data_IF_825848946877
#
_entry.id   IF_825848946877
#
_cell.length_a   1.000
_cell.length_b   1.000
_cell.length_c   1.000
_cell.angle_alpha   90.00
_cell.angle_beta   90.00
_cell.angle_gamma   90.00
#
_symmetry.space_group_name_H-M   'P 1'
#
loop_
_entity.id
_entity.type
_entity.pdbx_description
1 polymer ?
#
# COMPACT_ATOMS: atom_id res chain seq x y z
N UNK A 1 -2.44 -0.59 -26.32
CA UNK A 1 -1.63 -1.54 -25.55
C UNK A 1 -1.86 -3.12 -26.17
N UNK A 2 -0.51 -3.81 -26.56
CA UNK A 2 -0.64 -4.78 -27.69
C UNK A 2 -0.16 -6.33 -26.71
N UNK A 3 -0.18 -7.62 -26.97
CA UNK A 3 -0.15 -8.41 -26.69
C UNK A 3 1.41 -8.64 -25.63
N UNK A 4 2.43 -8.09 -26.51
CA UNK A 4 3.40 -8.34 -26.28
C UNK A 4 3.95 -7.35 -24.96
N UNK A 5 3.09 -6.23 -25.18
CA UNK A 5 3.20 -5.24 -23.47
C UNK A 5 2.75 -6.04 -22.47
N UNK A 6 1.91 -6.55 -22.41
CA UNK A 6 0.86 -7.59 -21.36
C UNK A 6 1.66 -8.74 -21.44
N UNK A 7 2.53 -9.17 -21.95
CA UNK A 7 3.08 -10.45 -21.53
C UNK A 7 4.35 -9.63 -20.96
N UNK A 8 5.11 -8.85 -21.33
CA UNK A 8 6.06 -8.43 -20.75
C UNK A 8 5.69 -7.88 -19.13
N UNK A 9 4.81 -6.82 -19.08
CA UNK A 9 3.81 -6.59 -17.88
C UNK A 9 3.88 -8.15 -16.74
N UNK A 10 3.56 -8.96 -17.23
CA UNK A 10 3.55 -10.31 -16.65
C UNK A 10 4.83 -10.82 -16.18
N UNK A 11 5.62 -11.51 -16.96
CA UNK A 11 7.20 -11.59 -16.78
C UNK A 11 7.72 -10.92 -15.75
N UNK A 12 7.97 -9.25 -15.87
CA UNK A 12 8.60 -8.64 -15.00
C UNK A 12 7.99 -8.61 -13.38
N UNK A 13 6.36 -8.90 -13.42
CA UNK A 13 5.59 -8.64 -12.23
C UNK A 13 6.08 -10.43 -11.66
N UNK A 14 6.06 -11.12 -12.75
CA UNK A 14 6.84 -12.76 -11.92
C UNK A 14 7.76 -12.52 -11.62
N UNK A 15 8.84 -11.94 -12.24
CA UNK A 15 10.36 -11.97 -11.49
C UNK A 15 10.55 -11.58 -10.34
N UNK A 16 9.88 -10.38 -10.04
CA UNK A 16 9.49 -9.30 -8.56
C UNK A 16 9.15 -10.62 -7.78
N UNK A 17 7.92 -11.13 -8.03
CA UNK A 17 7.57 -11.81 -7.05
C UNK A 17 8.07 -13.21 -6.65
N UNK A 18 8.75 -13.51 -7.45
CA UNK A 18 9.55 -14.91 -7.42
C UNK A 18 11.00 -14.57 -6.73
N UNK A 19 11.38 -13.35 -7.01
CA UNK A 19 12.73 -12.92 -6.29
C UNK A 19 12.36 -12.39 -4.81
N UNK A 20 11.42 -11.88 -4.37
CA UNK A 20 11.34 -11.74 -3.33
C UNK A 20 10.41 -12.85 -2.22
N UNK A 21 10.04 -14.01 -3.20
CA UNK A 21 9.45 -14.97 -2.49
C UNK A 21 10.56 -15.98 -1.97
N UNK A 22 11.89 -15.57 -2.27
CA UNK A 22 13.03 -16.08 -2.10
C UNK A 22 13.41 -16.49 -0.96
N UNK A 23 13.02 -14.68 0.13
CA UNK A 23 13.55 -14.00 1.66
C UNK A 23 12.21 -14.26 1.97
N UNK A 24 10.99 -14.07 1.74
CA UNK A 24 9.79 -14.16 2.03
C UNK A 24 9.38 -15.57 2.46
N UNK A 25 8.76 -15.53 3.33
CA UNK A 25 7.80 -16.94 3.51
C UNK A 25 6.13 -16.65 3.82
N UNK A 26 5.79 -17.72 3.85
CA UNK A 26 3.54 -17.04 4.14
C UNK A 26 3.54 -16.22 3.65
N UNK A 27 3.88 -15.01 2.76
CA UNK A 27 3.29 -13.92 2.38
C UNK A 27 3.27 -13.65 1.17
N UNK A 28 3.19 -14.46 0.25
CA UNK A 28 2.89 -14.44 -1.66
C UNK A 28 1.57 -13.71 -1.74
N UNK A 29 0.27 -13.52 -0.81
CA UNK A 29 -0.98 -12.45 -1.36
C UNK A 29 -0.48 -11.10 -0.90
N UNK A 30 0.19 -11.01 -0.02
CA UNK A 30 0.81 -9.72 0.76
C UNK A 30 1.86 -9.30 -0.42
N UNK A 31 2.71 -9.89 -0.77
CA UNK A 31 3.92 -9.14 -1.85
C UNK A 31 3.05 -9.33 -3.01
N UNK A 32 2.29 -10.07 -3.84
CA UNK A 32 1.21 -9.49 -5.21
C UNK A 32 0.56 -8.16 -4.88
N UNK A 33 -0.47 -8.37 -3.81
CA UNK A 33 -0.96 -7.48 -3.39
C UNK A 33 -0.20 -6.27 -3.11
N UNK A 34 1.07 -6.06 -2.15
CA UNK A 34 1.88 -4.31 -2.44
C UNK A 34 2.13 -4.06 -3.53
N UNK A 35 2.76 -5.62 -4.46
CA UNK A 35 3.49 -5.22 -5.97
C UNK A 35 2.66 -4.33 -6.49
N UNK A 36 0.86 -4.85 -7.04
CA UNK A 36 -0.01 -4.74 -7.29
C UNK A 36 -0.11 -3.79 -6.91
N UNK A 37 -0.15 -2.76 -5.73
CA UNK A 37 -0.22 -2.08 -5.51
C UNK A 37 0.66 -0.51 -5.84
N UNK A 38 1.64 -1.01 -5.56
CA UNK A 38 2.82 -0.41 -6.45
C UNK A 38 2.71 -0.15 -7.93
N UNK A 39 2.33 -0.86 -8.63
CA UNK A 39 2.25 -0.29 -10.25
C UNK A 39 0.56 0.00 -10.67
N UNK A 40 -0.25 -0.19 -9.36
CA UNK A 40 -1.54 0.48 -8.99
C UNK A 40 -1.08 1.90 -9.38
N UNK A 41 -0.07 2.90 -8.67
CA UNK A 41 0.49 3.87 -8.56
C UNK A 41 -0.14 4.31 -6.92
N UNK A 42 -0.94 3.39 -6.15
CA UNK A 42 -1.08 3.78 -4.55
C UNK A 42 0.16 3.46 -3.34
N UNK A 43 -0.23 3.45 -2.47
CA UNK A 43 -0.10 3.35 -1.19
C UNK A 43 -0.30 1.67 -0.62
N UNK A 44 0.37 1.10 0.18
CA UNK A 44 -0.10 0.48 1.20
C UNK A 44 0.06 0.26 3.10
N UNK A 45 -1.48 0.06 3.41
CA UNK A 45 -1.16 0.37 4.85
C UNK A 45 -0.80 -1.74 5.32
N UNK A 46 -0.09 -1.99 6.09
CA UNK A 46 0.24 -3.64 6.52
C UNK A 46 -0.18 -2.82 7.80
N UNK A 47 -1.43 -3.86 8.47
CA UNK A 47 -1.63 -4.26 9.36
C UNK A 47 -1.15 -5.47 10.12
N UNK A 48 -0.72 -5.92 11.49
CA UNK A 48 0.12 -6.94 12.11
C UNK A 48 0.77 -6.94 13.00
N UNK A 49 0.76 -8.05 13.62
CA UNK A 49 1.60 -7.65 15.09
C UNK A 49 3.64 -7.61 14.52
N UNK A 50 4.17 -7.13 15.81
CA UNK A 50 5.47 -6.98 15.39
C UNK A 50 6.23 -8.16 15.02
N UNK A 51 7.61 -8.18 14.69
CA UNK A 51 8.15 -9.86 14.19
C UNK A 51 7.85 -9.80 12.70
N UNK A 52 6.21 -9.57 12.16
CA UNK A 52 5.79 -10.64 10.94
C UNK A 52 6.72 -10.32 9.53
N UNK A 53 7.92 -9.84 9.62
CA UNK A 53 8.88 -9.44 8.46
C UNK A 53 8.47 -8.38 7.46
N UNK A 54 7.50 -7.42 8.36
CA UNK A 54 7.13 -6.09 7.63
C UNK A 54 7.97 -5.09 6.87
N UNK A 55 9.17 -5.30 7.89
CA UNK A 55 10.51 -4.43 8.02
C UNK A 55 11.20 -5.25 6.44
N UNK A 56 11.95 -6.40 6.32
CA UNK A 56 11.75 -7.25 5.28
C UNK A 56 11.61 -7.33 4.17
N UNK A 57 9.91 -7.54 4.19
CA UNK A 57 9.46 -7.67 3.24
C UNK A 57 9.37 -6.38 1.86
N UNK A 58 9.63 -5.08 2.61
CA UNK A 58 9.68 -3.54 1.99
C UNK A 58 11.13 -3.29 1.43
N UNK A 59 12.29 -3.40 2.17
CA UNK A 59 13.65 -3.94 1.82
C UNK A 59 14.12 -4.89 0.30
N UNK A 60 13.14 -5.60 0.86
CA UNK A 60 13.35 -6.63 -0.28
C UNK A 60 12.77 -6.01 -1.47
N UNK A 61 11.28 -5.84 -1.66
CA UNK A 61 11.02 -4.80 -2.61
C UNK A 61 11.96 -3.95 -3.29
N UNK A 62 12.43 -3.25 -2.54
CA UNK A 62 12.90 -1.84 -2.92
C UNK A 62 14.75 -2.78 -3.85
N UNK A 63 15.43 -3.31 -2.88
CA UNK A 63 16.16 -4.05 -3.45
C UNK A 63 16.26 -4.87 -5.10
N UNK A 64 14.76 -5.38 -4.65
CA UNK A 64 14.87 -6.00 -6.23
C UNK A 64 14.21 -4.89 -7.03
N UNK A 65 13.67 -3.76 -6.51
CA UNK A 65 13.33 -2.60 -8.11
C UNK A 65 14.70 -2.02 -8.03
N UNK A 66 15.58 -2.13 -7.47
CA UNK A 66 16.83 -1.63 -8.16
C UNK A 66 16.25 -0.01 -7.37
N UNK A 67 15.82 0.50 -6.66
CA UNK A 67 15.01 1.78 -5.99
C UNK A 67 15.65 2.42 -4.68
N UNK A 68 15.87 3.48 -4.47
CA UNK A 68 16.21 3.92 -3.02
C UNK A 68 14.56 3.80 -2.22
N UNK A 69 15.48 3.29 -0.84
CA UNK A 69 14.62 2.66 0.26
C UNK A 69 15.12 3.90 1.39
N UNK A 70 14.33 4.44 2.15
CA UNK A 70 14.24 4.68 3.82
C UNK A 70 13.56 4.33 4.39
N UNK A 71 13.54 4.15 5.80
CA UNK A 71 12.75 3.59 7.00
C UNK A 71 13.01 4.59 8.09
N UNK A 72 11.27 4.99 8.37
CA UNK A 72 10.98 6.18 8.98
C UNK A 72 10.54 5.40 10.11
N UNK A 73 11.02 4.74 11.79
CA UNK A 73 10.38 4.44 12.95
C UNK A 73 9.63 6.06 13.42
N UNK A 74 8.07 5.65 13.48
CA UNK A 74 7.59 6.69 14.10
C UNK A 74 7.60 6.07 15.46
N UNK A 75 7.22 7.45 16.23
CA UNK A 75 8.02 7.72 17.91
C UNK A 75 6.91 9.10 18.50
N UNK A 76 6.22 8.69 19.61
CA UNK A 76 5.30 9.70 19.83
C UNK A 76 6.56 11.38 19.82
N UNK A 77 7.88 11.57 20.13
CA UNK A 77 8.57 12.46 19.67
C UNK A 77 8.81 13.07 18.16
N UNK A 78 8.64 11.92 17.65
CA UNK A 78 9.05 12.57 16.18
C UNK A 78 7.89 13.55 15.67
N UNK A 79 9.14 14.88 14.66
CA UNK A 79 8.77 16.09 14.52
C UNK A 79 8.12 15.65 13.06
N UNK A 80 7.48 16.45 12.09
CA UNK A 80 6.86 16.69 10.78
C UNK A 80 8.38 16.98 10.18
N UNK A 81 9.45 17.79 10.78
CA UNK A 81 10.68 18.09 10.19
C UNK A 81 11.90 16.90 9.96
N UNK A 82 11.55 15.73 10.63
CA UNK A 82 12.34 14.91 11.21
C UNK A 82 11.82 13.86 9.61
N UNK A 83 10.56 13.90 9.23
CA UNK A 83 9.71 13.05 8.01
C UNK A 83 9.97 13.81 6.71
N UNK A 84 10.20 14.90 6.63
CA UNK A 84 10.66 16.09 5.56
C UNK A 84 11.46 16.56 5.10
N UNK A 85 12.29 17.27 6.15
CA UNK A 85 13.62 17.69 6.03
C UNK A 85 13.22 19.23 6.67
N UNK A 86 14.44 19.73 6.52
CA UNK A 86 14.13 21.02 7.28
C UNK A 86 15.50 21.63 6.51
N UNK A 87 15.58 23.47 6.91
CA UNK A 87 16.51 23.91 6.35
C UNK A 87 17.42 24.08 7.14
N UNK A 88 18.61 23.93 6.98
CA UNK A 88 19.96 24.18 7.85
C UNK A 88 20.87 25.19 7.14
N UNK A 89 21.43 25.85 8.44
CA UNK A 89 22.61 27.45 8.14
C UNK A 89 23.68 26.49 7.46
N UNK A 90 24.38 26.65 6.21
CA UNK A 90 25.42 26.38 5.88
C UNK A 90 26.58 27.34 5.33
N UNK A 91 27.66 27.38 5.55
CA UNK A 91 28.53 28.16 5.01
C UNK A 91 28.77 27.35 4.09
N UNK A 92 29.56 28.59 2.55
CA UNK A 92 30.22 28.08 1.74
C UNK A 92 31.61 28.39 1.91
N UNK A 93 32.18 27.77 0.83
CA UNK A 93 34.03 28.21 1.08
C UNK A 93 34.13 29.49 0.87
N UNK A 94 33.10 30.49 0.78
CA UNK A 94 33.57 31.33 1.26
C UNK A 94 33.28 32.50 2.68
N UNK A 95 33.12 31.58 3.64
CA UNK A 95 32.42 31.69 4.76
C UNK A 95 30.76 32.78 4.59
N UNK A 96 29.99 32.17 3.60
CA UNK A 96 28.83 33.32 3.52
C UNK A 96 27.83 32.18 4.31
N UNK A 97 27.68 32.68 4.85
CA UNK A 97 25.99 32.04 5.43
C UNK A 97 24.74 31.85 4.22
N UNK A 98 24.53 30.82 4.19
CA UNK A 98 23.35 30.33 3.31
C UNK A 98 22.61 29.44 3.58
N UNK A 99 20.85 29.62 3.79
CA UNK A 99 19.96 28.23 4.25
C UNK A 99 20.22 27.43 2.81
N UNK A 100 20.15 25.96 3.52
CA UNK A 100 20.42 24.92 2.27
C UNK A 100 19.53 24.11 2.89
N UNK A 101 18.49 23.52 1.82
CA UNK A 101 17.44 22.46 2.54
C UNK A 101 18.38 21.23 2.49
N UNK A 102 18.16 20.63 3.48
CA UNK A 102 18.28 19.13 4.16
C UNK A 102 17.41 18.08 4.22
N UNK A 103 16.91 17.25 2.89
CA UNK A 103 16.42 16.61 2.70
C UNK A 103 16.18 15.31 3.23
N UNK A 104 14.75 15.72 4.12
CA UNK A 104 14.19 14.27 5.34
C UNK A 104 14.68 12.43 4.68
N UNK A 105 13.86 11.81 5.17
CA UNK A 105 13.88 10.10 4.75
C UNK A 105 12.73 10.26 3.83
N UNK A 106 11.84 10.78 3.76
CA UNK A 106 10.68 10.63 2.50
C UNK A 106 11.23 10.97 1.17
N UNK A 107 12.57 11.84 1.09
CA UNK A 107 12.78 11.98 -0.01
C UNK A 107 13.73 10.44 -0.96
N UNK A 108 12.96 9.58 -0.61
CA UNK A 108 13.09 8.02 -0.78
C UNK A 108 12.20 7.67 -2.54
N UNK A 109 12.49 6.27 -3.19
CA UNK A 109 11.18 5.97 -4.16
C UNK A 109 10.05 4.88 -3.01
N UNK A 110 10.98 4.34 -2.16
CA UNK A 110 10.13 4.04 -1.52
C UNK A 110 10.06 4.02 0.24
N UNK A 111 9.60 4.11 0.72
CA UNK A 111 9.71 4.80 2.17
C UNK A 111 9.06 3.72 2.98
N UNK A 112 9.31 3.39 4.18
CA UNK A 112 8.75 2.49 5.35
C UNK A 112 8.35 3.25 6.25
N UNK A 113 7.13 3.64 6.29
CA UNK A 113 6.48 4.24 7.53
C UNK A 113 6.39 3.60 8.58
N UNK A 114 6.97 3.12 9.54
CA UNK A 114 6.74 1.84 10.40
C UNK A 114 6.39 2.38 11.81
N UNK A 115 5.06 1.63 12.25
CA UNK A 115 4.30 1.97 13.09
C UNK A 115 3.83 3.39 13.14
N UNK A 116 2.91 3.76 12.08
CA UNK A 116 2.68 5.12 11.83
C UNK A 116 1.89 5.65 12.75
N UNK A 117 0.99 5.20 13.50
CA UNK A 117 -0.13 5.32 14.56
C UNK A 117 0.38 6.01 15.97
N UNK A 118 1.78 5.55 16.27
CA UNK A 118 2.53 5.89 17.50
C UNK A 118 2.77 7.31 17.14
N UNK A 119 2.81 7.82 16.08
CA UNK A 119 3.46 9.59 16.10
C UNK A 119 2.30 10.18 16.31
N UNK A 120 2.07 11.28 16.93
CA UNK A 120 1.41 12.72 16.90
C UNK A 120 0.81 13.07 15.64
N UNK A 121 -0.71 13.55 15.48
CA UNK A 121 -1.48 13.77 14.67
C UNK A 121 -0.94 14.86 13.19
N UNK A 122 -0.34 15.27 13.52
CA UNK A 122 0.50 16.74 12.54
C UNK A 122 1.67 15.65 12.11
N UNK A 123 2.53 15.25 12.71
CA UNK A 123 3.38 14.11 11.70
C UNK A 123 3.27 13.06 11.03
N UNK A 124 1.70 12.69 11.26
CA UNK A 124 1.08 11.55 10.43
C UNK A 124 0.68 12.39 9.02
N UNK A 125 -0.23 13.61 9.60
CA UNK A 125 -0.18 14.49 8.51
C UNK A 125 0.59 14.95 7.22
N UNK A 126 1.65 14.96 7.87
CA UNK A 126 3.00 15.53 6.81
C UNK A 126 3.24 14.17 5.91
N UNK A 127 2.86 12.96 6.79
CA UNK A 127 3.57 12.09 5.43
C UNK A 127 2.50 11.95 4.70
N UNK A 128 0.90 11.87 5.21
CA UNK A 128 -0.24 11.61 4.52
C UNK A 128 -0.16 12.72 3.14
N UNK A 129 0.19 14.07 3.83
CA UNK A 129 0.29 15.19 2.52
C UNK A 129 1.06 14.88 1.37
N UNK A 130 2.33 14.61 1.80
CA UNK A 130 3.42 13.88 0.99
C UNK A 130 3.08 12.78 0.09
N UNK A 131 2.32 11.92 0.15
CA UNK A 131 1.55 10.54 -0.33
C UNK A 131 0.41 10.91 -1.31
N UNK A 132 0.17 12.16 -1.17
CA UNK A 132 -1.36 12.48 -2.06
C UNK A 132 -0.72 13.43 -3.18
N UNK A 133 0.21 14.53 -2.60
CA UNK A 133 1.11 15.53 -3.51
C UNK A 133 2.09 15.75 -4.39
N UNK A 134 2.48 14.04 -3.69
CA UNK A 134 3.79 13.56 -4.63
C UNK A 134 5.25 14.80 -4.26
N UNK A 135 4.81 15.43 -3.08
CA UNK A 135 6.11 16.82 -2.87
C UNK A 135 5.86 16.90 -1.57
N UNK A 136 6.90 17.95 -0.85
CA UNK A 136 6.61 18.72 0.44
C UNK A 136 6.71 20.20 0.51
N UNK A 137 6.36 20.80 0.75
CA UNK A 137 6.59 22.36 1.62
C UNK A 137 7.01 22.57 2.55
N UNK A 138 8.31 23.08 2.62
CA UNK A 138 9.10 23.76 3.51
C UNK A 138 9.66 25.28 3.76
N UNK A 139 9.10 25.88 4.48
CA UNK A 139 9.65 27.54 4.66
C UNK A 139 8.97 27.97 3.14
N UNK A 140 8.08 27.61 2.63
CA UNK A 140 7.27 28.02 1.43
C UNK A 140 8.45 27.66 0.03
N UNK A 141 8.67 26.84 0.02
CA UNK A 141 9.31 26.19 -1.13
C UNK A 141 9.24 24.64 -0.95
N UNK A 142 8.67 24.90 -2.54
CA UNK A 142 7.95 22.95 -2.79
C UNK A 142 9.16 22.08 -3.63
N UNK A 143 9.52 21.11 -2.97
CA UNK A 143 9.97 20.30 -3.26
C UNK A 143 9.35 18.96 -3.63
N UNK A 144 9.54 18.60 -4.87
CA UNK A 144 8.65 17.64 -5.66
C UNK A 144 9.99 15.90 -4.97
N UNK A 145 9.04 14.85 -4.82
CA UNK A 145 9.28 13.48 -3.94
C UNK A 145 9.99 13.11 -5.61
N UNK A 146 10.62 11.95 -5.06
CA UNK A 146 11.26 10.69 -6.33
C UNK A 146 10.54 10.22 -7.09
N UNK A 147 10.05 10.23 -8.52
CA UNK A 147 9.33 9.32 -8.83
C UNK A 147 9.92 7.93 -9.17
N UNK A 148 9.39 6.17 -9.32
CA UNK A 148 8.24 6.61 -8.35
C UNK A 148 8.09 6.68 -7.51
N UNK A 149 7.21 6.97 -6.79
CA UNK A 149 6.90 7.18 -4.66
C UNK A 149 5.72 6.26 -4.09
N UNK A 150 6.46 5.50 -3.53
CA UNK A 150 5.58 4.38 -2.84
C UNK A 150 5.83 4.71 -1.48
N UNK A 151 4.55 4.89 -0.37
CA UNK A 151 4.51 4.15 1.13
C UNK A 151 4.44 3.32 1.77
N UNK A 152 4.71 2.53 2.70
CA UNK A 152 4.56 1.17 2.89
C UNK A 152 4.08 1.64 4.18
N UNK A 153 3.37 1.99 4.92
CA UNK A 153 2.78 2.18 6.02
C UNK A 153 2.53 1.17 7.10
N UNK A 154 3.00 1.17 8.33
CA UNK A 154 2.61 -0.41 8.89
C UNK A 154 1.95 0.09 10.36
N UNK A 155 0.97 -0.73 11.06
CA UNK A 155 -0.02 -0.26 12.31
C UNK A 155 -0.05 -1.80 13.21
N UNK A 156 0.61 -1.70 13.95
CA UNK A 156 0.45 -2.39 15.05
C UNK A 156 -1.08 -2.27 15.67
N UNK A 157 -1.79 -3.47 15.69
CA UNK A 157 -3.26 -3.42 16.36
C UNK A 157 -3.26 -3.76 18.36
N UNK A 158 -2.17 -4.20 18.28
CA UNK A 158 -2.35 -4.61 19.58
C UNK A 158 -1.84 -3.40 20.71
N UNK A 159 -0.91 -2.83 20.38
CA UNK A 159 -0.08 -1.53 20.88
C UNK A 159 -1.32 -0.42 21.00
N UNK A 160 -2.22 -0.50 22.33
CA UNK A 160 -3.38 0.74 22.43
C UNK A 160 -2.82 2.07 23.03
N UNK A 161 -1.96 1.89 24.38
CA UNK A 161 -1.31 3.07 24.82
C UNK A 161 -0.62 3.67 24.28
N UNK A 162 -0.67 4.88 24.36
CA UNK A 162 0.54 5.77 24.12
C UNK A 162 0.43 5.88 21.93
N UNK A 163 -0.79 5.81 21.71
CA UNK A 163 -1.09 5.39 20.05
C UNK A 163 -1.89 6.44 19.54
N UNK A 164 -2.04 7.15 18.50
CA UNK A 164 -2.97 8.08 17.82
C UNK A 164 -3.53 7.23 16.63
N UNK A 165 -5.13 6.97 16.49
CA UNK A 165 -5.42 5.99 15.37
C UNK A 165 -5.52 6.97 14.25
N UNK A 166 -4.95 6.46 13.01
CA UNK A 166 -5.36 7.50 12.10
C UNK A 166 -6.98 7.42 11.27
N UNK A 167 -7.22 8.89 11.63
CA UNK A 167 -8.66 8.83 11.09
C UNK A 167 -8.67 8.38 10.04
N UNK A 168 -10.28 8.17 9.84
CA UNK A 168 -10.46 7.62 8.48
C UNK A 168 -10.54 8.19 7.17
N UNK A 169 -10.47 9.58 7.04
CA UNK A 169 -9.96 10.18 5.99
C UNK A 169 -8.90 10.15 6.01
N UNK A 170 -7.51 10.11 6.97
CA UNK A 170 -6.62 9.49 6.46
C UNK A 170 -6.05 8.04 5.69
N UNK A 171 -7.12 7.09 6.55
CA UNK A 171 -7.08 5.44 6.37
C UNK A 171 -7.23 5.49 4.40
N UNK A 172 -8.12 6.53 3.93
CA UNK A 172 -8.66 6.46 2.56
C UNK A 172 -7.87 6.99 1.71
N UNK A 173 -6.68 7.59 1.92
CA UNK A 173 -5.01 7.80 1.13
C UNK A 173 -4.78 6.06 0.74
N UNK A 174 -4.60 5.46 1.27
CA UNK A 174 -3.72 3.98 1.18
C UNK A 174 -4.88 3.47 0.30
N UNK A 175 -4.48 3.08 -0.79
CA UNK A 175 -4.97 1.92 -1.76
C UNK A 175 -5.19 0.87 -1.44
N UNK A 176 -4.92 -0.19 -0.84
CA UNK A 176 -5.06 -1.45 -0.03
C UNK A 176 -4.87 -1.05 1.39
N UNK A 177 -5.41 -1.73 2.47
CA UNK A 177 -4.82 -2.43 3.98
C UNK A 177 -4.62 -4.29 3.75
N UNK A 178 -3.42 -4.42 4.15
CA UNK A 178 -3.33 -5.54 4.53
C UNK A 178 -3.54 -6.38 5.74
N UNK A 179 -3.91 -7.33 5.97
CA UNK A 179 -3.46 -8.28 7.52
C UNK A 179 -2.30 -8.89 7.00
N UNK A 180 -1.62 -9.07 8.00
CA UNK A 180 -0.59 -9.86 7.79
C UNK A 180 -0.53 -10.76 8.86
N UNK A 181 -0.72 -11.95 8.84
CA UNK A 181 -1.42 -13.15 9.78
C UNK A 181 0.48 -13.86 10.03
N UNK A 182 0.20 -14.26 11.43
CA UNK A 182 1.29 -14.55 11.97
C UNK A 182 1.44 -16.45 11.15
N UNK A 183 2.93 -16.52 10.89
CA UNK A 183 2.71 -17.96 10.34
C UNK A 183 2.06 -19.08 10.52
N UNK A 184 2.09 -20.08 9.65
CA UNK A 184 2.09 -21.48 10.63
C UNK A 184 3.32 -22.43 10.61
N UNK A 185 2.67 -23.45 11.41
CA UNK A 185 3.88 -24.46 11.70
C UNK A 185 5.26 -24.60 10.95
N UNK A 186 4.42 -24.80 9.46
CA UNK A 186 4.81 -25.33 8.33
C UNK A 186 5.91 -24.01 8.07
N UNK A 187 5.32 -22.96 7.76
CA UNK A 187 6.00 -21.56 7.20
C UNK A 187 7.12 -21.53 8.27
N UNK A 188 6.48 -21.19 9.62
CA UNK A 188 7.48 -21.16 10.79
C UNK A 188 8.89 -21.96 10.61
N UNK A 189 8.66 -23.25 10.06
CA UNK A 189 9.81 -24.09 10.43
C UNK A 189 10.97 -23.79 8.59
N UNK A 190 10.01 -23.54 8.01
CA UNK A 190 11.00 -22.87 6.25
C UNK A 190 11.50 -21.60 7.11
N UNK A 191 10.93 -20.59 7.93
CA UNK A 191 11.89 -19.26 7.76
C UNK A 191 13.13 -19.62 9.00
N UNK A 192 12.68 -20.49 9.66
CA UNK A 192 13.84 -21.22 10.77
C UNK A 192 15.18 -21.56 10.02
N UNK A 193 14.51 -22.38 9.01
CA UNK A 193 15.99 -22.87 7.90
C UNK A 193 16.47 -21.79 7.22
N UNK A 194 15.45 -21.04 6.60
CA UNK A 194 16.10 -19.76 6.01
C UNK A 194 16.59 -18.70 6.68
N UNK A 195 16.60 -18.54 8.17
CA UNK A 195 17.04 -17.69 8.86
C UNK A 195 18.03 -17.79 9.57
N UNK A 196 18.51 -19.25 9.91
CA UNK A 196 19.16 -19.54 11.10
C UNK A 196 20.33 -20.38 10.50
N UNK A 197 20.41 -20.48 9.06
CA UNK A 197 21.42 -21.24 8.17
C UNK A 197 22.78 -20.46 7.62
N UNK A 198 23.68 -21.64 6.89
CA UNK A 198 24.75 -20.37 6.65
C UNK A 198 24.44 -19.75 5.40
N UNK A 199 23.92 -20.27 4.96
CA UNK A 199 23.63 -19.64 3.34
C UNK A 199 22.32 -18.77 3.51
N UNK A 200 22.20 -16.87 3.08
CA UNK A 200 21.09 -16.68 2.80
C UNK A 200 20.49 -15.80 1.80
N UNK A 201 19.08 -16.23 1.30
CA UNK A 201 19.24 -15.84 0.01
C UNK A 201 19.62 -13.89 -0.35
N UNK A 202 20.12 -14.26 -1.60
CA UNK A 202 20.01 -12.98 -2.38
C UNK A 202 19.28 -13.18 -2.93
N UNK A 203 18.44 -11.71 -3.01
CA UNK A 203 17.41 -10.94 -3.89
C UNK A 203 18.70 -10.62 -5.14
N UNK A 204 18.19 -10.87 -6.58
CA UNK A 204 18.46 -10.32 -8.05
C UNK A 204 17.77 -8.93 -8.23
N UNK A 205 18.48 -7.87 -8.40
CA UNK A 205 17.71 -6.80 -8.53
C UNK A 205 17.22 -6.81 -10.57
N UNK A 206 16.09 -6.39 -10.60
CA UNK A 206 15.67 -6.29 -12.02
C UNK A 206 16.42 -5.50 -12.82
N UNK A 207 16.80 -4.50 -12.48
CA UNK A 207 17.89 -3.49 -13.20
C UNK A 207 18.28 -2.34 -12.60
N UNK A 208 19.27 -1.70 -12.76
CA UNK A 208 19.17 -0.87 -12.44
C UNK A 208 18.84 0.80 -12.05
N UNK A 209 18.69 1.59 -11.07
CA UNK A 209 17.77 2.21 -10.73
C UNK A 209 16.97 3.34 -11.66
N UNK A 210 17.87 3.49 -12.61
CA UNK A 210 17.46 4.21 -13.76
C UNK A 210 16.41 3.41 -14.64
N UNK A 211 16.80 2.39 -15.03
CA UNK A 211 16.14 0.69 -16.08
C UNK A 211 14.81 0.98 -15.08
N UNK A 212 14.75 0.47 -13.75
CA UNK A 212 13.29 -0.17 -13.16
C UNK A 212 12.89 0.92 -13.21
N UNK A 213 13.08 2.51 -12.69
CA UNK A 213 12.26 3.55 -12.56
C UNK A 213 11.53 3.94 -14.20
N UNK A 214 12.12 3.72 -15.23
CA UNK A 214 11.55 4.37 -16.40
C UNK A 214 10.39 2.88 -16.52
N UNK A 215 10.87 1.11 -16.24
CA UNK A 215 10.28 0.45 -16.65
C UNK A 215 9.10 0.38 -15.25
N UNK A 216 8.76 0.46 -14.22
CA UNK A 216 8.00 0.88 -13.60
C UNK A 216 7.31 1.80 -14.22
N UNK A 217 7.39 2.90 -14.64
CA UNK A 217 6.68 4.16 -14.82
C UNK A 217 6.00 3.66 -15.74
N UNK A 218 6.63 2.89 -17.08
CA UNK A 218 6.12 2.27 -18.39
C UNK A 218 4.99 1.20 -17.52
N UNK A 219 5.11 0.52 -16.75
CA UNK A 219 4.03 -0.77 -16.51
C UNK A 219 2.76 0.35 -15.10
N UNK A 220 3.28 1.53 -14.91
CA UNK A 220 2.10 1.91 -14.15
C UNK A 220 1.33 2.79 -15.73
N UNK A 221 1.76 3.08 -16.88
CA UNK A 221 0.77 3.68 -18.07
C UNK A 221 0.40 2.00 -18.14
N UNK A 222 0.42 1.56 -18.57
CA UNK A 222 0.16 0.34 -19.21
C UNK A 222 -1.31 -0.26 -18.28
N UNK A 223 -1.62 -0.32 -16.94
CA UNK A 223 -2.24 -0.41 -15.91
C UNK A 223 -3.67 0.50 -16.30
N UNK A 224 -3.32 1.99 -16.47
CA UNK A 224 -4.44 2.71 -17.21
C UNK A 224 -4.89 2.68 -17.91
N UNK A 225 -3.97 2.04 -19.53
CA UNK A 225 -4.88 1.76 -20.37
C UNK A 225 -5.75 0.35 -20.79
N UNK A 226 -5.71 -0.83 -19.34
CA UNK A 226 -6.99 -1.41 -19.48
C UNK A 226 -8.16 -1.02 -19.17
N UNK A 227 -8.90 -2.11 -20.79
CA UNK A 227 -10.42 -1.62 -20.57
C UNK A 227 -11.10 -2.06 -19.74
N UNK A 228 -12.21 -1.34 -19.22
CA UNK A 228 -13.45 -1.39 -18.46
C UNK A 228 -14.34 -1.61 -19.17
N UNK A 229 -15.01 -3.11 -19.57
CA UNK A 229 -16.52 -3.26 -20.01
C UNK A 229 -17.56 -2.22 -19.35
N UNK A 230 -18.41 -2.05 -19.94
CA UNK A 230 -19.62 -1.37 -19.24
C UNK A 230 -20.49 -1.97 -17.86
N UNK A 231 -20.34 -3.16 -18.19
CA UNK A 231 -21.31 -4.13 -17.55
C UNK A 231 -20.31 -4.81 -16.08
N UNK A 232 -19.10 -4.96 -16.77
CA UNK A 232 -18.35 -4.83 -15.16
C UNK A 232 -18.26 -3.76 -14.42
N UNK A 233 -18.18 -2.44 -14.97
CA UNK A 233 -17.96 -1.56 -13.65
C UNK A 233 -19.44 -1.24 -13.18
N UNK A 234 -20.98 -1.43 -14.04
CA UNK A 234 -21.82 -1.55 -12.79
C UNK A 234 -21.80 -2.67 -12.00
N UNK A 235 -21.48 -4.11 -12.12
CA UNK A 235 -21.60 -5.07 -11.05
C UNK A 235 -20.61 -4.03 -10.38
N UNK A 236 -19.29 -3.65 -10.02
CA UNK A 236 -17.96 -3.12 -9.58
C UNK A 236 -19.02 -1.74 -8.02
N UNK A 237 -20.03 -1.08 -9.19
CA UNK A 237 -20.74 0.40 -8.65
C UNK A 237 -21.49 -0.26 -7.63
N UNK A 238 -22.41 -1.61 -8.23
CA UNK A 238 -23.22 -2.23 -7.50
C UNK A 238 -22.82 -2.39 -6.58
N UNK A 239 -21.52 -3.04 -6.23
CA UNK A 239 -20.87 -3.79 -4.75
C UNK A 239 -21.02 -2.74 -3.88
N UNK A 240 -20.82 -1.62 -4.45
CA UNK A 240 -20.05 -0.30 -3.91
C UNK A 240 -21.40 0.10 -2.91
N UNK A 241 -22.43 0.38 -3.81
CA UNK A 241 -23.94 0.58 -3.00
C UNK A 241 -24.40 -0.34 -2.37
N UNK A 242 -23.98 -1.43 -2.52
CA UNK A 242 -24.39 -2.46 -2.01
C UNK A 242 -24.05 -2.52 -0.15
N UNK A 243 -23.20 -1.67 -0.28
CA UNK A 243 -22.06 -1.76 1.34
C UNK A 243 -22.33 0.06 2.03
N UNK A 244 -23.01 0.40 1.43
CA UNK A 244 -23.75 1.76 1.99
C UNK A 244 -25.37 1.65 2.45
N UNK A 245 -25.33 1.89 4.09
CA UNK A 245 -26.53 1.61 4.71
C UNK A 245 -27.30 2.20 4.38
N UNK A 246 -27.05 3.66 3.54
CA UNK A 246 -28.19 4.50 2.86
C UNK A 246 -28.95 4.23 1.88
N UNK A 247 -28.67 3.03 1.06
CA UNK A 247 -28.53 2.03 -0.31
C UNK A 247 -30.04 1.41 -0.11
N UNK A 248 -30.87 1.84 -1.15
CA UNK A 248 -32.11 0.67 -1.47
C UNK A 248 -31.54 -0.67 -1.49
N UNK A 249 -30.32 -0.88 -1.96
CA UNK A 249 -29.81 -1.82 -2.39
C UNK A 249 -29.16 -2.88 -1.55
N UNK A 250 -29.04 -2.17 -0.32
CA UNK A 250 -27.76 -2.62 0.87
C UNK A 250 -28.49 -3.85 1.96
N UNK A 251 -27.29 -4.52 1.86
CA UNK A 251 -27.77 -6.40 2.98
C UNK A 251 -28.25 -5.85 4.47
N UNK A 252 -28.53 -6.77 4.45
CA UNK A 252 -29.27 -7.05 6.22
C UNK A 252 -28.19 -6.98 7.10
N UNK A 253 -27.32 -7.49 6.54
CA UNK A 253 -25.54 -7.07 7.61
C UNK A 253 -25.34 -5.48 7.45
N UNK A 254 -25.16 -5.18 6.38
CA UNK A 254 -25.10 -3.75 5.50
C UNK A 254 -25.63 -2.89 6.67
N UNK A 255 -27.19 -2.98 6.65
CA UNK A 255 -27.86 -2.11 7.09
C UNK A 255 -27.79 -2.25 8.70
N UNK A 256 -27.58 -3.03 9.12
CA UNK A 256 -27.41 -3.44 10.99
C UNK A 256 -25.84 -3.02 11.59
N UNK A 257 -24.76 -3.60 10.40
CA UNK A 257 -23.69 -3.18 11.36
C UNK A 257 -22.77 -2.17 10.99
N UNK A 258 -23.42 -1.86 9.18
CA UNK A 258 -22.06 -0.48 8.97
C UNK A 258 -22.96 0.77 9.16
N UNK A 259 -21.93 2.19 9.79
CA UNK A 259 -22.10 3.50 10.32
C UNK A 259 -22.35 3.87 8.70
N UNK A 260 -21.23 4.15 8.20
CA UNK A 260 -20.61 4.63 6.50
C UNK A 260 -19.78 3.69 6.10
N UNK A 261 -20.44 3.65 4.55
CA UNK A 261 -19.68 2.42 3.54
C UNK A 261 -18.75 3.11 2.75
N UNK A 262 -18.36 2.44 1.77
CA UNK A 262 -16.80 3.06 0.98
C UNK A 262 -17.07 3.98 -0.17
N UNK A 263 -16.49 5.23 -0.16
CA UNK A 263 -17.00 5.86 -1.01
C UNK A 263 -16.33 6.12 -2.16
N UNK A 264 -15.81 6.86 -3.40
CA UNK A 264 -15.58 6.77 -4.76
C UNK A 264 -14.36 6.61 -5.01
N UNK A 265 -13.43 7.00 -4.21
CA UNK A 265 -12.02 6.41 -3.62
C UNK A 265 -11.90 4.82 -3.23
N UNK A 266 -12.71 4.28 -2.35
CA UNK A 266 -13.01 3.12 -2.30
C UNK A 266 -13.32 2.24 -3.97
N UNK A 267 -14.11 2.80 -4.67
CA UNK A 267 -14.53 1.99 -5.87
C UNK A 267 -13.15 2.39 -7.01
N UNK A 268 -12.39 3.24 -6.89
CA UNK A 268 -11.52 3.77 -7.75
C UNK A 268 -10.28 2.74 -7.29
N UNK A 269 -10.06 2.59 -5.95
CA UNK A 269 -9.08 1.42 -5.70
C UNK A 269 -9.42 0.51 -6.13
N UNK A 270 -10.60 -0.58 -5.76
CA UNK A 270 -10.81 -2.01 -6.45
C UNK A 270 -10.46 -2.20 -7.74
N UNK A 271 -10.74 -0.78 -8.98
CA UNK A 271 -10.84 -0.40 -10.30
C UNK A 271 -9.12 -0.98 -10.37
N UNK A 272 -8.29 0.06 -9.82
CA UNK A 272 -6.62 0.19 -9.96
C UNK A 272 -6.50 -1.04 -9.88
N UNK A 273 -6.64 -1.87 -8.92
CA UNK A 273 -5.87 -3.49 -8.54
C UNK A 273 -6.66 -4.25 -9.16
N UNK A 274 -8.30 -4.32 -9.84
CA UNK A 274 -8.51 -5.12 -10.80
C UNK A 274 -7.25 -5.06 -12.17
N UNK A 275 -7.44 -3.99 -12.37
CA UNK A 275 -6.82 -3.41 -13.89
C UNK A 275 -5.01 -4.37 -13.43
N UNK A 276 -4.75 -4.59 -12.95
CA UNK A 276 -3.31 -4.87 -12.79
C UNK A 276 -3.60 -6.71 -12.50
N UNK A 277 -4.38 -7.53 -11.74
CA UNK A 277 -4.91 -8.20 -11.74
C UNK A 277 -5.43 -8.78 -13.40
N UNK A 278 -5.90 -8.53 -14.46
CA UNK A 278 -5.82 -8.73 -15.47
C UNK A 278 -5.40 -8.76 -16.45
N UNK A 279 -3.72 -7.68 -16.37
CA UNK A 279 -2.40 -7.85 -16.74
C UNK A 279 -1.77 -8.78 -16.69
N UNK A 280 -2.10 -9.44 -15.21
CA UNK A 280 -1.02 -10.61 -14.62
C UNK A 280 -1.81 -11.75 -15.30
N UNK A 281 -2.84 -11.87 -15.04
CA UNK A 281 -3.49 -13.18 -16.27
C UNK A 281 -3.48 -12.99 -17.53
N UNK A 282 -2.87 -11.80 -18.20
CA UNK A 282 -2.76 -11.84 -19.66
C UNK A 282 -3.77 -11.30 -20.08
N UNK A 283 -4.85 -10.45 -19.73
CA UNK A 283 -5.70 -10.08 -19.92
C UNK A 283 -5.63 -8.47 -20.51
N UNK A 284 -6.18 -7.99 -21.73
CA UNK A 284 -6.21 -6.04 -22.35
C UNK A 284 -7.54 -5.88 -21.15
N UNK A 285 -8.35 -6.61 -20.79
CA UNK A 285 -9.52 -6.19 -20.16
C UNK A 285 -9.61 -6.82 -18.45
N UNK A 286 -10.53 -6.26 -17.55
CA UNK A 286 -10.91 -6.69 -16.50
C UNK A 286 -11.78 -7.63 -16.82
N UNK A 287 -11.76 -8.81 -15.35
CA UNK A 287 -12.63 -9.67 -15.74
C UNK A 287 -13.32 -9.37 -14.17
N UNK A 288 -14.86 -10.01 -13.53
CA UNK A 288 -15.45 -10.32 -12.13
C UNK A 288 -14.61 -10.66 -10.98
N UNK A 289 -13.48 -11.81 -11.76
CA UNK A 289 -12.69 -12.12 -10.60
C UNK A 289 -11.94 -11.35 -10.17
N UNK A 290 -11.53 -10.39 -10.94
CA UNK A 290 -10.15 -9.20 -10.29
C UNK A 290 -11.37 -8.68 -9.08
N UNK A 291 -12.13 -8.22 -9.31
CA UNK A 291 -12.88 -7.09 -8.82
C UNK A 291 -13.39 -8.16 -7.26
N UNK A 292 -13.55 -9.43 -7.35
CA UNK A 292 -13.71 -10.35 -6.28
C UNK A 292 -12.35 -10.48 -5.41
N UNK A 293 -11.64 -10.27 -6.12
CA UNK A 293 -9.69 -10.80 -5.17
C UNK A 293 -9.46 -8.94 -4.79
N UNK A 294 -9.57 -7.56 -5.39
CA UNK A 294 -9.14 -7.01 -5.09
C UNK A 294 -10.17 -5.90 -4.07
N UNK A 295 -11.94 -6.26 -4.08
CA UNK A 295 -12.20 -5.57 -3.18
C UNK A 295 -11.98 -5.26 -1.70
N UNK A 296 -11.74 -6.65 -1.29
CA UNK A 296 -11.60 -6.99 0.26
C UNK A 296 -10.20 -6.11 0.52
N UNK A 297 -9.32 -6.44 0.13
CA UNK A 297 -7.96 -5.40 0.53
C UNK A 297 -8.21 -3.78 0.39
N UNK A 298 -9.22 -3.65 -0.87
CA UNK A 298 -9.36 -1.92 -0.93
C UNK A 298 -10.25 -1.63 0.05
N UNK A 299 -11.39 -2.11 0.34
CA UNK A 299 -12.37 -1.40 0.76
C UNK A 299 -12.64 -1.52 2.32
N UNK A 300 -11.77 -2.43 3.18
CA UNK A 300 -12.08 -2.60 4.66
C UNK A 300 -11.87 -1.77 5.45
N UNK A 301 -10.55 -1.06 5.15
CA UNK A 301 -10.58 0.21 6.07
C UNK A 301 -10.96 1.14 4.98
N UNK A 302 -12.34 1.10 4.52
CA UNK A 302 -12.70 2.58 4.59
C UNK A 302 -14.29 2.42 4.45
N UNK A 303 -14.77 1.14 5.12
CA UNK A 303 -15.81 0.95 6.42
C UNK A 303 -15.70 1.20 7.53
N UNK A 304 -16.80 2.12 7.91
CA UNK A 304 -17.17 2.52 9.59
C UNK A 304 -18.19 1.40 9.98
N UNK A 305 -17.68 0.54 10.72
CA UNK A 305 -18.79 -0.40 11.73
C UNK A 305 -19.38 0.83 12.71
N UNK A 306 -20.55 0.26 12.67
CA UNK A 306 -20.80 0.41 14.12
C UNK A 306 -20.70 -0.21 15.89
N UNK A 307 -20.90 0.38 16.68
CA UNK A 307 -20.35 -0.41 17.85
C UNK A 307 -21.44 -2.14 18.47
N UNK A 308 -22.77 -2.29 17.55
CA UNK A 308 -22.73 -3.14 17.40
C UNK A 308 -21.72 -4.43 16.84
N UNK A 309 -21.95 -4.31 15.91
CA UNK A 309 -20.95 -4.98 15.18
C UNK A 309 -19.61 -5.63 16.00
N UNK A 310 -18.44 -4.47 16.29
CA UNK A 310 -17.62 -4.26 17.72
C UNK A 310 -18.07 -5.62 18.48
N UNK A 311 -19.36 -5.59 19.38
CA UNK A 311 -19.96 -6.56 20.45
C UNK A 311 -20.70 -7.96 19.75
N UNK A 312 -21.00 -7.96 18.31
CA UNK A 312 -21.34 -9.19 17.91
C UNK A 312 -19.79 -9.53 17.21
N UNK A 313 -18.81 -9.30 16.85
CA UNK A 313 -17.62 -9.72 16.10
C UNK A 313 -17.70 -9.98 14.98
N UNK A 314 -18.05 -8.68 14.39
CA UNK A 314 -18.48 -8.81 12.94
C UNK A 314 -17.77 -7.75 12.52
N UNK A 315 -16.96 -8.55 11.32
CA UNK A 315 -15.80 -7.40 11.05
C UNK A 315 -16.31 -7.02 9.16
N UNK A 316 -15.47 -5.75 9.30
CA UNK A 316 -15.59 -5.32 7.63
C UNK A 316 -15.51 -6.43 6.49
N UNK A 317 -14.29 -7.33 6.79
CA UNK A 317 -14.30 -8.47 5.66
C UNK A 317 -15.55 -9.13 5.75
N UNK A 318 -16.33 -9.50 6.83
CA UNK A 318 -17.13 -10.19 6.80
C UNK A 318 -18.76 -9.70 5.85
N UNK A 319 -18.46 -8.48 6.08
CA UNK A 319 -19.44 -7.73 5.27
C UNK A 319 -19.54 -7.76 3.62
N UNK A 320 -18.10 -7.22 3.61
CA UNK A 320 -17.52 -7.26 1.91
C UNK A 320 -17.86 -8.88 1.20
N UNK A 321 -17.78 -9.73 2.06
CA UNK A 321 -17.38 -10.77 1.40
C UNK A 321 -19.09 -11.41 1.47
N UNK A 322 -19.88 -10.83 2.25
CA UNK A 322 -21.79 -11.26 1.87
C UNK A 322 -21.60 -10.95 0.35
N UNK A 323 -21.69 -9.62 0.50
CA UNK A 323 -21.76 -8.59 -0.62
C UNK A 323 -21.17 -9.08 -2.06
N UNK A 324 -19.92 -9.44 -2.13
CA UNK A 324 -18.96 -10.31 -2.77
C UNK A 324 -19.77 -11.58 -3.53
N UNK A 325 -20.24 -12.18 -2.62
CA UNK A 325 -20.93 -14.03 -3.62
C UNK A 325 -22.46 -14.01 -3.48
N UNK A 326 -22.70 -12.24 -2.91
CA UNK A 326 -24.45 -12.17 -3.57
C UNK A 326 -24.15 -11.65 -5.00
N UNK A 327 -23.16 -10.96 -5.77
CA UNK A 327 -23.25 -10.59 -6.79
C UNK A 327 -22.35 -11.33 -7.81
#
# INVERSE_FOLDING_TARGET
MNQEEINKFKQNFEFLENEIGKVMVGLSDTIRLTLATIFAGGHTLLEGAPGLGKTLLVRSIAECMGLSFKRIQFTSDLMPSDVTGTQVLSEDENNKRTFKFQPGPIFANIVLADEVNRAGPKTQSSLLEAMEEKQVTVLGHTHKLPQPFFVLATQNPIELEGTYPLPEAQLDRFLVKLLVAPPSASELNEILNRTTGQEQAKIKAFANKEESTKAILQMRKLVKEVIVAPAVQDVLVSMVFSLDPNSNTCTSLVNQYVKFGPGPRGAQAVMMISKVLALLDGRANIAYEDIKTAIIPALRHRMILNFQAEADGVTADKIISEVKDAS
#
